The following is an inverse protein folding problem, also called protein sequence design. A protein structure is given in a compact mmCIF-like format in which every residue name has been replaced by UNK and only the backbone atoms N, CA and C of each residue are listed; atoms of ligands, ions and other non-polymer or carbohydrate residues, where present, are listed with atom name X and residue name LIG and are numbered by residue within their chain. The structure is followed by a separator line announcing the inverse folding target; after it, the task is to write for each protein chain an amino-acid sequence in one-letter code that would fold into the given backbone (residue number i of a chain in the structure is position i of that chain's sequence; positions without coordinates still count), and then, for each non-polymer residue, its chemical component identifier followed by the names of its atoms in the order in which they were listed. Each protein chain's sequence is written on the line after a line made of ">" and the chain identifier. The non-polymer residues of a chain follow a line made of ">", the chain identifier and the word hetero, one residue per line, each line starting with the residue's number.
data_IF_019399376028
#
_entry.id   IF_019399376028
#
_cell.length_a   1.000
_cell.length_b   1.000
_cell.length_c   1.000
_cell.angle_alpha   90.00
_cell.angle_beta   90.00
_cell.angle_gamma   90.00
#
_symmetry.space_group_name_H-M   'P 1'
#
loop_
_entity.id
_entity.type
_entity.pdbx_description
1 polymer ?
#
# COMPACT_ATOMS: atom_id res chain seq x y z
N UNK A 1 7.65 14.94 -17.22
CA UNK A 1 8.06 13.76 -17.49
C UNK A 1 8.39 12.90 -16.53
N UNK A 2 9.29 13.35 -15.79
CA UNK A 2 9.69 12.45 -14.54
C UNK A 2 8.50 12.05 -13.60
N UNK A 3 8.04 13.53 -12.62
CA UNK A 3 6.88 13.38 -11.59
C UNK A 3 6.42 12.01 -11.31
N UNK A 4 5.63 11.57 -12.76
CA UNK A 4 4.55 10.56 -12.83
C UNK A 4 5.68 9.09 -12.15
N UNK A 5 6.65 8.89 -12.82
CA UNK A 5 7.75 8.24 -12.64
C UNK A 5 8.29 7.87 -11.64
N UNK A 6 8.13 8.89 -10.46
CA UNK A 6 9.20 8.83 -9.39
C UNK A 6 7.57 8.42 -8.20
N UNK A 7 6.82 9.06 -8.52
CA UNK A 7 5.35 8.47 -7.86
C UNK A 7 5.25 7.15 -8.39
N UNK A 8 4.92 6.15 -9.21
CA UNK A 8 5.08 5.50 -9.42
C UNK A 8 5.96 4.57 -8.61
N UNK A 9 7.24 5.01 -8.79
CA UNK A 9 8.37 3.95 -8.05
C UNK A 9 8.12 4.32 -6.53
N UNK A 10 7.96 5.07 -6.15
CA UNK A 10 7.86 5.94 -4.29
C UNK A 10 7.00 4.80 -3.68
N UNK A 11 5.51 4.82 -4.30
CA UNK A 11 4.30 3.82 -4.18
C UNK A 11 4.93 2.58 -4.14
N UNK A 12 5.52 1.84 -5.23
CA UNK A 12 5.92 0.66 -5.38
C UNK A 12 6.77 0.32 -3.93
N UNK A 13 7.93 1.14 -3.86
CA UNK A 13 9.04 0.90 -3.14
C UNK A 13 8.03 0.75 -1.19
N UNK A 14 6.79 1.86 -1.41
CA UNK A 14 6.01 2.06 -0.30
C UNK A 14 5.73 0.50 0.13
N UNK A 15 4.83 0.23 -0.78
CA UNK A 15 4.22 -1.42 -0.93
C UNK A 15 5.13 -2.57 -0.68
N UNK A 16 6.62 -2.33 -1.03
CA UNK A 16 7.75 -3.46 -0.84
C UNK A 16 7.86 -3.26 0.85
N UNK A 17 8.04 -2.07 1.24
CA UNK A 17 8.65 -2.03 2.87
C UNK A 17 7.38 -2.18 3.83
N UNK A 18 6.24 -2.03 3.45
CA UNK A 18 4.91 -2.18 3.96
C UNK A 18 5.17 -3.78 4.12
N UNK A 19 5.18 -5.00 2.97
CA UNK A 19 5.02 -6.13 2.85
C UNK A 19 6.33 -6.44 3.71
N UNK A 20 7.39 -5.90 3.50
CA UNK A 20 9.02 -6.02 4.72
C UNK A 20 8.81 -6.16 6.00
N UNK A 21 7.95 -5.26 6.33
CA UNK A 21 7.66 -5.55 7.48
C UNK A 21 7.29 -6.56 8.23
N UNK A 22 6.60 -7.28 7.94
CA UNK A 22 6.14 -8.93 8.18
C UNK A 22 7.79 -9.18 8.95
N UNK A 23 8.63 -9.16 7.76
CA UNK A 23 9.93 -10.06 8.49
C UNK A 23 11.26 -8.91 9.56
N UNK A 24 10.73 -7.58 9.06
CA UNK A 24 11.67 -6.73 9.77
C UNK A 24 10.80 -6.53 11.32
N UNK A 25 9.81 -6.97 11.59
CA UNK A 25 9.15 -6.71 12.95
C UNK A 25 9.35 -7.81 13.70
N UNK A 26 9.59 -7.79 15.06
CA UNK A 26 9.42 -8.93 16.06
C UNK A 26 8.28 -9.08 17.00
N UNK A 27 7.14 -8.75 16.48
CA UNK A 27 5.68 -9.48 16.59
C UNK A 27 5.20 -10.30 15.23
N UNK A 28 4.68 -11.27 15.97
CA UNK A 28 4.48 -12.58 15.13
C UNK A 28 2.88 -11.72 14.35
N UNK A 29 3.28 -11.28 13.32
CA UNK A 29 2.12 -11.06 12.75
C UNK A 29 1.66 -12.50 11.67
N UNK A 30 0.35 -12.95 12.11
CA UNK A 30 -0.42 -13.71 11.25
C UNK A 30 -0.39 -13.62 9.79
N UNK A 31 -0.80 -14.84 8.99
CA UNK A 31 -1.36 -14.86 7.59
C UNK A 31 -2.25 -13.97 7.47
N UNK A 32 -3.13 -13.80 7.85
CA UNK A 32 -4.08 -12.66 7.75
C UNK A 32 -3.90 -11.04 7.17
N UNK A 33 -2.39 -10.77 7.92
CA UNK A 33 -1.35 -10.08 7.19
C UNK A 33 -1.27 -9.74 6.23
N UNK A 34 -0.76 -10.81 5.16
CA UNK A 34 -0.58 -10.97 4.00
C UNK A 34 -1.49 -11.01 2.63
N UNK A 35 -2.87 -11.42 3.62
CA UNK A 35 -4.03 -11.65 2.89
C UNK A 35 -4.91 -9.94 3.00
N UNK A 36 -4.34 -9.38 3.44
CA UNK A 36 -4.98 -7.34 3.57
C UNK A 36 -3.63 -6.64 3.00
N UNK A 37 -3.02 -6.91 3.14
CA UNK A 37 -1.80 -5.61 2.77
C UNK A 37 -1.32 -6.41 1.51
N UNK A 38 -1.39 -7.32 0.97
CA UNK A 38 -0.91 -6.94 -0.56
C UNK A 38 -2.48 -6.54 -0.95
N UNK A 39 -3.55 -6.79 -1.11
CA UNK A 39 -4.78 -5.98 -1.52
C UNK A 39 -4.88 -4.81 -1.54
N UNK A 40 -4.48 -4.73 0.05
CA UNK A 40 -4.70 -3.02 0.17
C UNK A 40 -3.48 -2.49 -0.35
N UNK A 41 -2.00 -2.68 -1.11
CA UNK A 41 -1.11 -2.10 -1.60
C UNK A 41 -1.57 -1.72 -3.38
N UNK A 42 -2.29 -3.14 -3.78
CA UNK A 42 -2.94 -3.53 -5.11
C UNK A 42 -3.60 -2.21 -5.53
N UNK A 43 -4.75 -2.37 -4.65
CA UNK A 43 -5.74 -1.30 -5.01
C UNK A 43 -5.66 0.06 -4.35
N UNK A 44 -5.29 1.00 -3.27
CA UNK A 44 -5.04 1.88 -3.25
C UNK A 44 -3.77 2.36 -3.95
N UNK A 45 -2.90 1.88 -3.91
CA UNK A 45 -1.74 2.09 -4.67
C UNK A 45 -1.34 2.01 -5.68
N UNK A 46 -0.93 0.43 -6.03
CA UNK A 46 -0.16 -0.19 -7.69
C UNK A 46 -1.30 0.60 -8.76
N UNK A 47 -2.26 0.21 -8.71
CA UNK A 47 -3.09 0.56 -9.82
C UNK A 47 -4.19 1.40 -9.80
N UNK A 48 -4.34 2.29 -8.96
CA UNK A 48 -4.27 3.82 -9.42
C UNK A 48 -3.21 4.42 -9.90
N UNK A 49 -1.73 3.90 -9.25
CA UNK A 49 -0.64 4.40 -10.21
C UNK A 49 -0.43 4.32 -11.09
N UNK A 50 -0.78 3.01 -11.77
CA UNK A 50 -0.42 2.78 -13.24
C UNK A 50 -1.27 3.54 -14.33
N UNK A 51 -2.65 3.81 -13.54
CA UNK A 51 -3.75 4.10 -14.53
C UNK A 51 -3.04 5.64 -14.77
N UNK A 52 -2.43 6.46 -13.56
CA UNK A 52 -1.87 7.85 -13.53
C UNK A 52 -1.12 7.82 -14.57
N UNK A 53 -0.12 6.37 -14.75
CA UNK A 53 1.01 6.72 -15.38
C UNK A 53 0.73 5.96 -16.92
N UNK A 54 -0.22 5.98 -17.03
CA UNK A 54 -0.65 5.68 -18.55
C UNK A 54 -1.55 7.00 -19.52
N UNK A 55 -2.40 7.56 -17.96
CA UNK A 55 -3.25 8.60 -18.36
C UNK A 55 -2.90 9.73 -18.57
N UNK A 56 -2.12 10.05 -17.08
CA UNK A 56 -0.98 11.00 -16.73
C UNK A 56 -1.89 12.76 -16.67
N UNK A 57 -3.39 13.03 -16.50
CA UNK A 57 -4.18 13.77 -16.08
C UNK A 57 -4.16 14.16 -14.65
N UNK A 58 -4.32 15.64 -14.42
CA UNK A 58 -3.41 16.12 -12.91
C UNK A 58 -5.51 15.64 -12.28
N UNK A 59 -6.19 15.37 -12.61
CA UNK A 59 -7.76 14.66 -11.79
C UNK A 59 -7.45 13.39 -11.21
N UNK A 60 -6.51 12.41 -12.40
CA UNK A 60 -6.13 11.22 -11.60
C UNK A 60 -4.93 11.33 -10.56
N UNK A 61 -3.72 12.56 -10.61
CA UNK A 61 -2.90 12.43 -9.54
C UNK A 61 -3.76 13.17 -8.37
N UNK A 62 -4.62 13.52 -8.12
CA UNK A 62 -5.50 14.28 -7.11
C UNK A 62 -6.11 13.15 -6.47
N UNK A 63 -6.85 12.41 -7.40
CA UNK A 63 -7.56 11.21 -6.90
C UNK A 63 -6.85 9.66 -6.40
N UNK A 64 -5.14 9.79 -6.90
CA UNK A 64 -4.54 8.70 -6.37
C UNK A 64 -3.35 9.38 -5.16
N UNK A 65 -3.48 10.44 -5.01
CA UNK A 65 -3.18 11.54 -3.90
C UNK A 65 -4.29 10.81 -2.40
N UNK A 66 -5.85 11.60 -3.13
CA UNK A 66 -6.44 11.05 -1.95
C UNK A 66 -6.56 9.52 -1.49
N UNK A 67 -6.17 8.75 -2.27
CA UNK A 67 -6.41 7.17 -1.99
C UNK A 67 -4.85 6.58 -1.29
N UNK A 68 -3.99 7.22 -1.55
CA UNK A 68 -2.45 6.73 -1.07
C UNK A 68 -2.66 7.51 0.33
N UNK A 69 -3.24 8.49 1.08
CA UNK A 69 -3.77 8.78 2.30
C UNK A 69 -4.01 8.13 3.10
N UNK A 70 -5.39 7.03 2.58
CA UNK A 70 -6.03 5.75 2.84
C UNK A 70 -4.81 4.47 3.69
N UNK A 71 -4.03 4.42 2.40
CA UNK A 71 -2.93 3.61 2.72
C UNK A 71 -2.21 3.22 3.89
N UNK A 72 -1.48 3.91 5.24
CA UNK A 72 -1.57 3.85 5.92
C UNK A 72 -2.53 3.37 6.66
N UNK A 73 -3.61 4.27 6.90
CA UNK A 73 -4.11 3.99 7.95
C UNK A 73 -5.40 2.66 7.62
N UNK A 74 -5.44 2.17 6.05
CA UNK A 74 -5.38 0.68 6.08
C UNK A 74 -4.41 -0.50 6.84
N UNK A 75 -2.94 -0.04 6.49
CA UNK A 75 -1.82 -0.75 6.93
C UNK A 75 -2.18 -0.84 8.41
N UNK A 76 -2.55 0.14 9.07
CA UNK A 76 -2.57 0.14 10.55
C UNK A 76 -3.57 -0.78 11.00
N UNK A 77 -4.74 -0.76 10.12
CA UNK A 77 -5.73 -1.39 10.71
C UNK A 77 -5.40 -3.03 10.33
N UNK A 78 -4.49 -3.27 9.17
CA UNK A 78 -4.23 -4.69 8.99
C UNK A 78 -3.38 -5.07 10.19
N UNK A 79 -2.30 -4.12 10.72
CA UNK A 79 -1.62 -4.91 11.91
C UNK A 79 -2.11 -4.70 12.73
N UNK A 80 -2.83 -4.07 13.20
CA UNK A 80 -3.62 -4.03 14.26
C UNK A 80 -4.36 -5.49 14.90
N UNK A 81 -5.02 -5.94 13.75
CA UNK A 81 -5.63 -6.99 13.51
C UNK A 81 -4.81 -8.02 13.09
N UNK A 82 -3.86 -8.04 12.76
CA UNK A 82 -2.55 -9.44 12.97
C UNK A 82 -1.98 -9.67 14.28
N UNK A 83 -1.94 -8.94 14.64
CA UNK A 83 -1.38 -8.98 15.96
C UNK A 83 -2.96 -9.27 17.23
N UNK A 84 -4.41 -8.57 17.28
CA UNK A 84 -5.28 -8.78 18.11
C UNK A 84 -5.57 -10.04 17.83
N UNK A 85 -6.36 -10.52 16.49
CA UNK A 85 -6.62 -11.82 15.83
C UNK A 85 -5.59 -12.69 15.81
N UNK A 86 -4.54 -13.14 16.79
CA UNK A 86 -3.92 -14.28 16.15
C UNK A 86 -5.17 -15.62 15.92
N UNK A 87 -5.25 -15.47 14.56
CA UNK A 87 -6.36 -16.65 13.88
C UNK A 87 -4.88 -17.36 13.70
N UNK A 88 -5.13 -18.83 14.69
CA UNK A 88 -3.93 -19.92 14.96
C UNK A 88 -2.71 -19.19 15.70
#
# INVERSE_FOLDING_TARGET
>A
QGSARIILSSLTIAVVISIALFWLTPARLSALYFAAAIPAGIFLLLLPAWRLYAVRTANLASALFNRASYYPVAMFIVIFFSIVLPCF
#
